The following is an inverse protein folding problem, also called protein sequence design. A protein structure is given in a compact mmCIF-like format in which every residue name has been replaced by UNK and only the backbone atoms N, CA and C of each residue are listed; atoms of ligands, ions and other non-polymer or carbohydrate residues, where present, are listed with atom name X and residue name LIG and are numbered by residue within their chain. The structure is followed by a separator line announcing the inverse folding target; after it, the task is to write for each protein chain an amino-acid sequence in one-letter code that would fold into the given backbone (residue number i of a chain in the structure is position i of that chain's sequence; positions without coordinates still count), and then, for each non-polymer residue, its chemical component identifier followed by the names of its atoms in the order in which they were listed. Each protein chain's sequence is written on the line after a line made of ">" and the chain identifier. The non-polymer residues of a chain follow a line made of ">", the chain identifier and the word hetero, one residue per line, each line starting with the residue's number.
data_IF_186042047900
#
_entry.id   IF_186042047900
#
_cell.length_a   1.000
_cell.length_b   1.000
_cell.length_c   1.000
_cell.angle_alpha   90.00
_cell.angle_beta   90.00
_cell.angle_gamma   90.00
#
_symmetry.space_group_name_H-M   'P 1'
#
loop_
_entity.id
_entity.type
_entity.pdbx_description
1 polymer ?
#
# COMPACT_ATOMS: atom_id res chain seq x y z
N UNK A 1 -15.47 -6.03 1.39
CA UNK A 1 -15.24 -6.91 0.07
C UNK A 1 -14.09 -6.52 -0.05
N UNK A 2 -12.83 -7.64 -0.28
CA UNK A 2 -11.73 -7.48 -0.99
C UNK A 2 -11.14 -7.46 -2.37
N UNK A 3 -12.06 -7.95 -3.12
CA UNK A 3 -12.24 -7.17 -4.56
C UNK A 3 -13.78 -7.15 -5.52
N UNK A 4 -13.72 -5.95 -5.65
CA UNK A 4 -15.13 -5.96 -6.88
C UNK A 4 -15.20 -6.61 -7.84
N UNK A 5 -16.21 -7.75 -7.58
CA UNK A 5 -16.16 -8.76 -8.57
C UNK A 5 -17.01 -8.09 -10.26
N UNK A 6 -16.29 -7.89 -10.91
CA UNK A 6 -16.69 -7.40 -12.72
C UNK A 6 -17.75 -8.40 -13.06
N UNK A 7 -18.22 -9.56 -12.90
CA UNK A 7 -19.56 -10.02 -13.06
C UNK A 7 -20.58 -9.84 -12.37
N UNK A 8 -20.88 -9.50 -11.23
CA UNK A 8 -21.78 -8.86 -10.23
C UNK A 8 -22.11 -7.28 -10.02
N UNK A 9 -22.68 -6.88 -10.48
CA UNK A 9 -23.38 -5.32 -10.03
C UNK A 9 -22.53 -5.02 -8.63
N UNK A 10 -22.24 -3.50 -8.41
CA UNK A 10 -21.92 -3.18 -7.23
C UNK A 10 -23.35 -3.02 -6.21
N UNK A 11 -24.34 -2.39 -6.54
CA UNK A 11 -25.41 -2.28 -6.26
C UNK A 11 -25.75 -3.64 -5.79
N UNK A 12 -25.82 -4.04 -6.17
CA UNK A 12 -26.54 -5.90 -5.87
C UNK A 12 -25.28 -6.05 -4.62
N UNK A 13 -23.95 -6.48 -5.12
CA UNK A 13 -22.86 -6.90 -3.95
C UNK A 13 -23.23 -6.42 -2.46
N UNK A 14 -22.99 -4.17 -2.52
CA UNK A 14 -23.55 -3.37 -1.39
C UNK A 14 -25.00 -3.82 -0.64
N UNK A 15 -26.02 -4.13 -1.66
CA UNK A 15 -27.13 -4.38 -0.84
C UNK A 15 -26.81 -5.88 -0.04
N UNK A 16 -26.38 -6.49 -0.75
CA UNK A 16 -26.20 -7.91 -0.05
C UNK A 16 -25.52 -7.96 1.37
N UNK A 17 -24.37 -7.28 1.25
CA UNK A 17 -23.57 -6.76 2.65
C UNK A 17 -24.44 -6.24 3.46
N UNK A 18 -25.29 -4.75 3.10
CA UNK A 18 -25.70 -4.50 3.90
C UNK A 18 -26.89 -5.23 4.95
N UNK A 19 -27.92 -6.32 3.73
CA UNK A 19 -28.71 -7.12 4.96
C UNK A 19 -28.18 -7.83 5.48
N UNK A 20 -26.26 -8.62 5.16
CA UNK A 20 -25.90 -9.12 6.66
C UNK A 20 -25.37 -8.65 7.58
N UNK A 21 -24.91 -7.43 7.47
CA UNK A 21 -24.84 -6.26 8.15
C UNK A 21 -26.50 -5.88 9.29
N UNK A 22 -27.66 -5.57 8.68
CA UNK A 22 -28.78 -5.88 9.00
C UNK A 22 -29.09 -7.06 10.19
N UNK A 23 -28.73 -7.96 9.53
CA UNK A 23 -28.87 -9.50 10.30
C UNK A 23 -27.94 -9.47 11.53
N UNK A 24 -26.85 -8.60 11.84
CA UNK A 24 -25.96 -8.37 12.96
C UNK A 24 -24.59 -9.61 12.23
N UNK A 25 -24.18 -10.14 10.89
CA UNK A 25 -23.23 -11.06 11.13
C UNK A 25 -22.01 -10.07 11.24
N UNK A 26 -22.18 -9.09 10.97
CA UNK A 26 -20.84 -7.74 11.47
C UNK A 26 -21.37 -6.48 11.60
N UNK A 27 -20.16 -5.16 12.24
CA UNK A 27 -20.68 -3.80 12.39
C UNK A 27 -20.52 -2.92 10.97
N UNK A 28 -19.73 -3.70 10.20
CA UNK A 28 -19.31 -2.32 9.36
C UNK A 28 -18.71 -3.34 8.06
N UNK A 29 -18.59 -2.45 7.14
CA UNK A 29 -18.73 -3.08 5.65
C UNK A 29 -17.12 -2.11 5.48
N UNK A 30 -16.03 -2.69 5.04
CA UNK A 30 -14.76 -2.20 4.46
C UNK A 30 -14.46 -2.69 2.77
N UNK A 31 -14.38 -2.20 2.12
CA UNK A 31 -13.64 -2.75 0.88
C UNK A 31 -11.63 -2.10 0.54
N UNK A 32 -11.59 -3.19 -0.18
CA UNK A 32 -10.25 -3.18 -0.95
C UNK A 32 -10.46 -3.47 -2.77
N UNK A 33 -8.97 -2.63 -3.04
CA UNK A 33 -8.35 -2.52 -4.32
C UNK A 33 -10.23 -2.33 -5.46
N UNK A 34 -10.42 -1.34 -4.82
CA UNK A 34 -11.30 -0.55 -5.44
C UNK A 34 -11.07 0.86 -6.51
N UNK A 35 -11.60 1.30 -7.53
CA UNK A 35 -11.11 3.07 -7.91
C UNK A 35 -11.83 3.37 -7.30
N UNK A 36 -11.31 4.94 -7.28
CA UNK A 36 -11.91 6.01 -6.56
C UNK A 36 -14.01 5.97 -6.94
N UNK A 37 -14.58 5.85 -8.06
CA UNK A 37 -15.33 6.21 -8.70
C UNK A 37 -16.09 4.51 -7.94
N UNK A 38 -15.83 3.66 -7.55
CA UNK A 38 -16.58 2.76 -7.16
C UNK A 38 -16.31 2.71 -5.72
N UNK A 39 -15.60 3.05 -4.91
CA UNK A 39 -15.67 3.73 -3.62
C UNK A 39 -16.59 4.85 -3.40
N UNK A 40 -16.90 5.87 -4.45
CA UNK A 40 -17.97 7.05 -4.09
C UNK A 40 -19.43 6.25 -4.11
N UNK A 41 -19.43 5.31 -5.25
CA UNK A 41 -20.85 4.59 -5.31
C UNK A 41 -21.34 4.03 -4.08
N UNK A 42 -20.70 2.97 -4.06
CA UNK A 42 -20.60 2.10 -3.03
C UNK A 42 -21.18 2.90 -1.30
N UNK A 43 -20.19 3.74 -1.24
CA UNK A 43 -20.57 4.99 0.21
C UNK A 43 -21.82 5.17 0.02
N UNK A 44 -22.00 5.84 -1.74
CA UNK A 44 -23.92 6.21 -1.63
C UNK A 44 -24.39 5.67 -1.02
N UNK A 45 -24.52 4.07 -1.75
CA UNK A 45 -25.60 2.98 -0.57
C UNK A 45 -25.25 2.75 0.61
N UNK A 46 -24.48 2.91 1.48
CA UNK A 46 -23.58 2.43 2.57
C UNK A 46 -22.53 2.55 2.82
N UNK A 47 -22.53 3.82 4.08
CA UNK A 47 -21.33 4.49 4.82
C UNK A 47 -20.08 3.12 4.62
N UNK A 48 -19.10 3.47 4.03
CA UNK A 48 -17.87 2.26 3.71
C UNK A 48 -17.13 2.86 5.27
N UNK A 49 -16.37 1.80 5.79
CA UNK A 49 -15.80 2.42 7.48
C UNK A 49 -14.29 2.38 7.06
N UNK A 50 -13.95 1.44 6.22
CA UNK A 50 -12.59 1.76 5.53
C UNK A 50 -12.01 0.96 4.14
N UNK A 51 -11.34 1.85 2.84
CA UNK A 51 -10.74 1.02 2.32
C UNK A 51 -9.15 0.81 2.82
N UNK A 52 -9.02 -0.33 1.42
CA UNK A 52 -7.41 -1.09 2.14
C UNK A 52 -7.16 -0.79 0.46
N UNK A 53 -5.97 -0.26 0.28
CA UNK A 53 -5.28 -0.47 -1.05
C UNK A 53 -3.67 -0.86 -1.02
N UNK A 54 -3.12 -0.72 -1.68
CA UNK A 54 -1.20 -0.81 -1.71
C UNK A 54 -0.86 0.66 -1.59
N UNK A 55 0.03 1.08 -0.41
CA UNK A 55 0.38 2.38 -0.60
C UNK A 55 2.19 2.04 0.13
N UNK A 56 2.53 2.57 -0.76
CA UNK A 56 4.48 2.85 -0.51
C UNK A 56 5.05 3.28 -1.26
N UNK A 57 5.93 3.67 -1.06
CA UNK A 57 7.61 4.12 -1.77
C UNK A 57 7.55 3.78 -3.54
N UNK A 58 6.96 2.12 -3.58
CA UNK A 58 7.33 1.22 -4.64
C UNK A 58 5.43 1.60 -5.30
N UNK A 59 4.59 1.91 -4.74
CA UNK A 59 3.27 2.19 -4.92
C UNK A 59 2.47 2.98 -4.79
N UNK A 60 2.54 3.95 -5.62
CA UNK A 60 2.01 5.29 -5.21
C UNK A 60 1.47 5.99 -6.56
N UNK A 61 0.39 4.86 -7.75
CA UNK A 61 0.21 5.45 -8.87
C UNK A 61 -0.91 6.09 -9.05
N UNK A 62 -1.38 6.72 -10.14
CA UNK A 62 -2.57 7.88 -10.18
C UNK A 62 -3.85 7.20 -9.32
N UNK A 63 -4.09 5.87 -9.80
CA UNK A 63 -5.53 5.68 -8.97
C UNK A 63 -5.06 5.81 -7.67
N UNK A 64 -4.32 5.39 -6.95
CA UNK A 64 -3.89 5.00 -5.55
C UNK A 64 -4.31 6.73 -4.99
N UNK A 65 -3.48 7.56 -5.61
CA UNK A 65 -4.23 8.84 -5.16
C UNK A 65 -5.62 9.51 -5.58
N UNK A 66 -6.32 8.90 -6.76
CA UNK A 66 -7.55 8.77 -6.86
C UNK A 66 -8.35 8.81 -5.71
N UNK A 67 -7.86 7.67 -5.27
CA UNK A 67 -8.51 6.85 -3.84
C UNK A 67 -8.65 7.36 -2.42
N UNK A 68 -7.21 7.55 -2.18
CA UNK A 68 -6.87 8.41 -0.86
C UNK A 68 -7.15 9.79 -0.89
N UNK A 69 -7.54 10.92 -2.23
CA UNK A 69 -8.45 11.98 -2.24
C UNK A 69 -10.06 11.81 -1.74
N UNK A 70 -10.28 10.62 -3.03
CA UNK A 70 -11.79 10.52 -2.44
C UNK A 70 -12.07 10.05 -1.15
N UNK A 71 -10.89 9.39 -0.41
CA UNK A 71 -11.01 8.64 0.97
C UNK A 71 -11.06 10.57 1.81
N UNK A 72 -10.42 11.16 1.54
CA UNK A 72 -10.53 12.37 2.28
C UNK A 72 -12.06 13.16 1.88
N UNK A 73 -12.31 13.11 1.08
CA UNK A 73 -14.03 13.71 0.70
C UNK A 73 -15.03 13.12 1.56
N UNK A 74 -15.00 11.61 1.76
CA UNK A 74 -15.66 11.16 2.13
C UNK A 74 -15.78 10.56 3.25
N UNK A 75 -14.86 11.32 4.41
CA UNK A 75 -14.18 11.02 5.39
C UNK A 75 -14.21 9.52 5.90
N UNK A 76 -13.52 8.62 4.92
CA UNK A 76 -13.23 7.00 4.82
C UNK A 76 -11.86 7.40 5.12
N UNK A 77 -11.62 6.47 6.45
CA UNK A 77 -9.81 5.81 6.25
C UNK A 77 -9.19 5.11 5.20
N UNK A 78 -7.98 5.10 4.94
CA UNK A 78 -7.23 4.47 3.83
C UNK A 78 -6.14 3.68 4.80
N UNK A 79 -6.63 2.46 4.91
CA UNK A 79 -6.05 1.41 4.98
C UNK A 79 -4.46 0.79 4.47
N UNK A 80 -3.38 1.46 4.55
CA UNK A 80 -2.03 1.16 3.19
C UNK A 80 -1.70 0.00 3.45
N UNK A 81 -1.82 -1.05 2.71
CA UNK A 81 -1.42 -2.38 2.55
C UNK A 81 0.11 -2.90 2.04
N UNK A 82 1.15 -3.41 2.48
CA UNK A 82 2.38 -3.31 2.03
C UNK A 82 3.09 -2.52 2.00
N UNK A 83 2.83 -1.35 3.19
CA UNK A 83 3.81 -0.55 2.97
C UNK A 83 5.57 -0.45 2.85
N UNK A 84 5.50 -1.44 3.67
CA UNK A 84 7.30 -1.83 2.60
C UNK A 84 7.56 -2.32 2.08
N UNK A 85 6.80 -2.29 0.67
CA UNK A 85 7.29 -3.08 -0.69
C UNK A 85 7.35 -4.22 -0.22
N UNK A 86 6.52 -4.78 0.44
CA UNK A 86 6.73 -6.79 0.73
C UNK A 86 7.87 -7.09 1.03
N UNK A 87 8.62 -6.33 1.73
CA UNK A 87 10.41 -6.23 2.62
C UNK A 87 11.12 -5.37 2.06
N UNK A 88 11.11 -5.10 0.39
CA UNK A 88 11.90 -4.30 -0.23
C UNK A 88 12.53 -3.13 0.61
N UNK A 89 11.54 -2.68 1.14
CA UNK A 89 11.65 -1.38 1.97
C UNK A 89 12.54 -1.20 3.43
N UNK A 90 12.87 -2.68 3.92
CA UNK A 90 13.60 -2.56 5.11
C UNK A 90 15.23 -2.67 4.66
N UNK A 91 15.57 -2.67 3.31
CA UNK A 91 16.78 -3.01 2.82
C UNK A 91 17.47 -4.43 3.50
N UNK A 92 16.37 -5.26 3.97
CA UNK A 92 17.12 -6.71 3.93
C UNK A 92 17.23 -7.86 3.06
N UNK A 93 15.95 -7.25 2.14
CA UNK A 93 16.58 -8.06 1.14
C UNK A 93 16.66 -7.49 -0.39
N UNK A 94 18.46 -7.84 -0.65
CA UNK A 94 18.78 -7.08 -1.16
C UNK A 94 18.91 -8.30 -2.92
N UNK A 95 18.93 -9.62 -3.03
CA UNK A 95 18.78 -10.22 -3.94
C UNK A 95 18.10 -11.35 -4.03
N UNK A 96 17.58 -12.25 -5.09
CA UNK A 96 16.32 -13.12 -4.92
C UNK A 96 16.22 -14.25 -3.90
N UNK A 97 17.81 -14.58 -3.57
CA UNK A 97 18.35 -15.58 -2.67
C UNK A 97 18.28 -15.37 -1.48
N UNK A 98 18.15 -13.81 -0.94
CA UNK A 98 17.53 -14.08 0.80
C UNK A 98 16.07 -14.52 0.49
N UNK A 99 15.52 -14.68 0.24
CA UNK A 99 13.97 -15.18 0.34
C UNK A 99 14.08 -16.94 0.33
N UNK A 100 13.61 -17.07 1.09
CA UNK A 100 13.65 -18.78 0.91
C UNK A 100 12.88 -19.56 -0.26
N UNK A 101 13.60 -20.17 -0.74
CA UNK A 101 13.24 -21.80 -2.27
C UNK A 101 11.77 -21.30 -2.44
N UNK A 102 10.78 -21.30 -1.80
CA UNK A 102 9.30 -21.41 -1.79
C UNK A 102 9.00 -20.20 -1.53
N UNK A 103 9.19 -19.29 -1.38
CA UNK A 103 8.56 -18.10 -0.72
C UNK A 103 8.24 -17.24 -2.32
N UNK A 104 7.07 -17.51 -2.37
CA UNK A 104 5.78 -16.83 -3.28
C UNK A 104 6.24 -15.54 -3.53
N UNK A 105 6.91 -14.63 -2.89
CA UNK A 105 7.45 -13.07 -3.49
C UNK A 105 8.43 -13.56 -4.20
N UNK A 106 9.24 -14.78 -4.87
CA UNK A 106 10.15 -15.19 -5.83
C UNK A 106 9.78 -15.53 -7.40
N UNK A 107 8.37 -14.89 -7.41
CA UNK A 107 7.47 -15.32 -8.81
C UNK A 107 6.99 -13.63 -9.34
N UNK A 108 7.26 -12.58 -8.13
CA UNK A 108 7.06 -11.11 -8.78
C UNK A 108 7.86 -10.88 -9.01
N UNK A 109 7.36 -9.57 -9.85
CA UNK A 109 8.41 -8.79 -11.54
C UNK A 109 9.20 -8.12 -10.06
N UNK A 110 8.96 -7.16 -9.02
CA UNK A 110 9.77 -6.33 -8.45
C UNK A 110 11.08 -7.01 -7.77
N UNK A 111 11.01 -8.86 -7.31
CA UNK A 111 11.98 -9.74 -6.68
C UNK A 111 12.46 -10.32 -7.80
N UNK A 112 13.03 -10.03 -9.03
CA UNK A 112 13.23 -10.94 -10.25
C UNK A 112 14.81 -9.60 -10.02
N UNK A 113 15.99 -10.53 -10.58
CA UNK A 113 16.96 -10.18 -10.09
C UNK A 113 17.53 -8.60 -11.07
N UNK A 114 17.06 -8.63 -11.90
CA UNK A 114 17.85 -7.19 -12.56
C UNK A 114 16.74 -6.20 -11.86
N UNK A 115 14.84 -6.07 -11.67
CA UNK A 115 14.34 -5.19 -11.28
C UNK A 115 15.21 -4.82 -9.49
N UNK A 116 15.26 -5.63 -8.88
CA UNK A 116 15.95 -5.39 -7.66
C UNK A 116 17.08 -4.75 -7.66
N UNK A 117 18.12 -5.01 -8.46
CA UNK A 117 19.59 -4.32 -8.96
C UNK A 117 18.93 -2.84 -9.01
N UNK A 118 17.95 -2.39 -9.95
CA UNK A 118 17.56 -1.53 -10.71
C UNK A 118 16.93 -0.59 -9.11
N UNK A 119 15.81 -1.38 -8.84
CA UNK A 119 15.51 -0.49 -7.16
C UNK A 119 16.62 -0.59 -6.31
N UNK A 120 17.17 -1.12 -6.10
CA UNK A 120 18.37 -1.25 -5.05
C UNK A 120 19.15 0.23 -4.74
N UNK A 121 19.20 1.10 -6.02
CA UNK A 121 19.77 2.18 -6.68
C UNK A 121 19.19 3.35 -5.59
N UNK A 122 17.95 3.30 -6.02
CA UNK A 122 16.78 4.51 -5.37
C UNK A 122 16.95 4.34 -4.00
N UNK A 123 16.52 2.97 -3.20
CA UNK A 123 16.79 3.02 -2.08
C UNK A 123 18.02 2.90 -1.18
N UNK A 124 19.42 2.99 -1.63
CA UNK A 124 20.60 3.39 -1.59
C UNK A 124 20.08 5.05 -1.25
N UNK A 125 19.94 5.64 -2.18
CA UNK A 125 19.44 7.06 -2.25
C UNK A 125 18.60 7.25 -0.73
N UNK A 126 17.19 6.78 -1.14
CA UNK A 126 16.21 6.89 0.55
C UNK A 126 17.04 6.51 1.84
N UNK A 127 18.19 5.55 1.83
CA UNK A 127 18.44 5.02 2.78
C UNK A 127 19.26 6.45 3.58
N UNK A 128 19.86 7.29 2.67
CA UNK A 128 20.77 8.71 2.82
C UNK A 128 19.96 9.22 3.88
N UNK A 129 18.28 9.88 3.38
CA UNK A 129 17.58 10.60 4.26
C UNK A 129 17.68 10.14 4.90
N UNK A 130 17.33 8.71 5.24
CA UNK A 130 16.98 8.31 7.05
C UNK A 130 18.19 8.46 7.54
N UNK A 131 19.19 8.38 6.96
CA UNK A 131 20.37 8.09 7.93
C UNK A 131 20.56 9.67 8.43
N UNK A 132 20.18 10.71 7.42
CA UNK A 132 20.24 12.18 8.41
C UNK A 132 19.77 12.72 9.39
N UNK A 133 18.28 12.19 9.18
CA UNK A 133 17.09 12.03 10.07
C UNK A 133 17.26 11.35 11.00
N UNK A 134 18.22 10.56 11.12
CA UNK A 134 18.54 8.85 12.73
C UNK A 134 17.44 7.96 12.57
N UNK A 135 16.64 7.57 11.95
CA UNK A 135 15.96 6.67 11.75
C UNK A 135 16.08 5.75 10.55
N UNK A 136 15.24 4.27 11.20
CA UNK A 136 15.41 3.33 10.64
C UNK A 136 14.78 3.32 9.05
N UNK A 137 15.31 3.16 8.10
CA UNK A 137 14.97 2.94 6.48
C UNK A 137 13.21 2.37 6.47
N UNK A 138 12.89 1.06 7.25
CA UNK A 138 11.49 0.85 7.64
C UNK A 138 10.75 2.56 8.09
N UNK A 139 10.92 3.24 8.84
CA UNK A 139 10.45 3.82 9.72
C UNK A 139 10.40 5.27 8.63
N UNK A 140 11.35 5.51 7.89
CA UNK A 140 11.30 6.67 6.65
C UNK A 140 9.94 6.40 5.64
N UNK A 141 10.33 5.24 5.46
CA UNK A 141 9.01 4.55 4.44
C UNK A 141 7.64 4.52 4.91
N UNK A 142 7.59 4.59 6.24
CA UNK A 142 6.08 4.44 7.05
C UNK A 142 5.71 5.60 7.14
N UNK A 143 6.44 6.34 7.66
CA UNK A 143 6.47 7.76 7.95
C UNK A 143 5.61 8.38 6.81
N UNK A 144 6.44 8.44 5.42
CA UNK A 144 6.12 8.96 4.45
C UNK A 144 4.18 8.19 4.01
N UNK A 145 4.77 7.35 4.18
CA UNK A 145 2.92 6.61 3.76
C UNK A 145 2.11 7.51 4.72
N UNK A 146 2.22 7.91 6.04
CA UNK A 146 1.30 8.48 6.80
C UNK A 146 1.56 9.65 6.25
N UNK A 147 2.20 10.57 5.81
CA UNK A 147 2.40 11.62 5.14
C UNK A 147 1.04 11.77 4.29
N UNK A 148 0.97 10.85 3.65
CA UNK A 148 -0.34 11.10 2.53
C UNK A 148 -1.43 11.74 3.17
N UNK A 149 -1.91 11.65 4.02
CA UNK A 149 -3.15 12.37 4.66
C UNK A 149 -3.44 12.10 6.38
N UNK A 150 -4.24 12.42 7.29
CA UNK A 150 -4.46 12.05 8.23
C UNK A 150 -5.10 10.62 8.48
N UNK A 151 -5.81 10.46 7.35
CA UNK A 151 -6.69 9.88 6.91
C UNK A 151 -5.95 8.54 6.24
N UNK A 152 -4.84 8.66 6.46
CA UNK A 152 -3.84 7.39 5.75
C UNK A 152 -3.12 6.27 7.48
N UNK A 153 -3.32 5.47 6.70
CA UNK A 153 -2.94 4.92 7.91
C UNK A 153 -1.93 3.76 7.65
N UNK A 154 -0.57 3.45 7.80
CA UNK A 154 0.01 2.32 7.11
C UNK A 154 -0.18 0.83 8.01
N UNK A 155 -0.27 -0.52 7.28
CA UNK A 155 -0.73 -1.23 7.60
C UNK A 155 0.87 -2.22 7.72
N UNK A 156 1.99 -2.07 8.34
CA UNK A 156 2.87 -3.09 8.48
C UNK A 156 2.85 -4.20 8.96
N UNK A 157 3.32 -5.78 8.29
CA UNK A 157 3.37 -6.74 8.92
C UNK A 157 4.29 -7.06 9.46
N UNK A 158 4.57 -7.60 10.84
CA UNK A 158 5.50 -8.57 11.04
C UNK A 158 5.19 -9.82 11.99
N UNK A 159 5.88 -10.57 12.04
CA UNK A 159 5.96 -11.79 13.31
C UNK A 159 7.13 -11.73 14.57
N UNK A 160 7.57 -10.69 14.37
CA UNK A 160 8.91 -10.13 15.63
C UNK A 160 8.28 -8.74 16.24
N UNK A 161 8.15 -9.52 17.71
CA UNK A 161 7.28 -8.48 18.81
C UNK A 161 8.70 -6.98 18.69
N UNK A 162 9.83 -7.11 18.53
CA UNK A 162 10.91 -5.77 18.67
C UNK A 162 10.41 -5.34 17.18
N UNK A 163 10.09 -5.34 16.28
CA UNK A 163 9.59 -4.63 14.74
C UNK A 163 8.53 -4.20 14.83
N UNK A 164 7.19 -4.94 15.79
CA UNK A 164 6.32 -4.34 16.05
C UNK A 164 6.12 -3.21 16.87
N UNK A 165 7.11 -3.20 17.44
CA UNK A 165 7.13 -2.21 18.63
C UNK A 165 7.98 -0.64 17.68
N UNK A 166 8.97 -0.93 17.02
CA UNK A 166 10.22 -0.34 16.12
C UNK A 166 8.76 0.49 14.88
N UNK A 167 7.70 0.08 14.38
CA UNK A 167 6.76 0.16 13.32
C UNK A 167 6.24 1.19 14.25
N UNK A 168 5.33 0.76 15.34
CA UNK A 168 4.70 1.80 16.11
C UNK A 168 5.41 2.81 16.44
N UNK A 169 6.47 2.99 16.89
CA UNK A 169 7.55 4.34 17.05
C UNK A 169 7.18 5.38 15.97
N UNK A 170 7.00 5.12 14.74
CA UNK A 170 6.79 5.93 13.46
C UNK A 170 5.66 6.41 13.66
N UNK A 171 4.75 7.19 14.34
CA UNK A 171 3.70 7.56 14.91
C UNK A 171 4.14 8.63 15.12
N UNK A 172 5.54 8.74 15.97
CA UNK A 172 6.06 10.01 16.18
C UNK A 172 7.17 11.00 15.58
N UNK A 173 7.08 10.27 13.67
CA UNK A 173 8.13 10.72 13.21
C UNK A 173 7.32 11.38 12.06
N UNK A 174 7.42 12.86 11.97
CA UNK A 174 7.56 13.62 10.78
C UNK A 174 8.26 14.05 10.40
N UNK A 175 7.66 13.74 8.73
CA UNK A 175 8.74 14.38 7.71
C UNK A 175 8.40 15.55 7.24
N UNK A 176 9.41 16.44 7.20
CA UNK A 176 9.73 17.84 6.96
C UNK A 176 9.15 18.33 5.32
N UNK A 177 8.58 19.24 4.46
CA UNK A 177 8.86 19.67 3.48
C UNK A 177 9.44 18.98 2.64
N UNK A 178 11.13 19.27 3.00
CA UNK A 178 12.11 19.40 2.33
C UNK A 178 12.74 17.80 2.05
N UNK A 179 12.55 16.85 3.62
CA UNK A 179 12.52 15.63 3.29
C UNK A 179 11.11 14.69 2.18
N UNK A 180 10.37 15.55 2.33
CA UNK A 180 9.03 14.53 1.25
C UNK A 180 9.90 14.89 0.10
N UNK A 181 9.98 16.50 -0.32
CA UNK A 181 10.63 16.99 -1.54
C UNK A 181 11.73 16.18 -2.50
N UNK A 182 12.44 15.96 -1.46
CA UNK A 182 13.91 15.09 -1.87
C UNK A 182 13.61 13.30 -1.64
N UNK A 183 12.50 12.95 -1.46
CA UNK A 183 12.26 11.59 -2.07
C UNK A 183 11.61 11.38 -2.83
N UNK A 184 10.37 12.29 -3.31
CA UNK A 184 9.88 13.13 -4.52
C UNK A 184 11.12 12.75 -5.60
N UNK A 185 11.77 13.64 -6.02
CA UNK A 185 12.52 14.01 -6.29
C UNK A 185 13.73 12.61 -7.10
N UNK A 186 13.46 11.88 -5.77
CA UNK A 186 14.72 10.48 -6.39
C UNK A 186 13.65 9.67 -7.00
N UNK A 187 12.27 9.44 -6.78
CA UNK A 187 11.23 8.53 -6.98
C UNK A 187 11.03 9.13 -8.78
N UNK A 188 11.20 10.62 -8.94
CA UNK A 188 11.08 10.82 -10.20
C UNK A 188 12.02 10.93 -11.15
N UNK A 189 13.31 10.97 -10.94
CA UNK A 189 14.37 11.05 -11.52
C UNK A 189 14.53 9.05 -11.66
N UNK A 190 13.93 8.49 -10.85
CA UNK A 190 14.73 6.84 -10.95
C UNK A 190 12.80 6.16 -10.96
N UNK A 191 12.41 5.63 -12.28
CA UNK A 191 11.04 4.91 -11.98
C UNK A 191 11.26 3.51 -11.26
N UNK A 192 10.67 3.27 -10.78
CA UNK A 192 10.46 1.97 -9.73
C UNK A 192 9.81 1.03 -10.69
N UNK A 193 10.75 0.04 -10.95
CA UNK A 193 10.82 -1.29 -11.75
C UNK A 193 9.83 -2.35 -11.51
N UNK A 194 9.27 -3.04 -12.14
CA UNK A 194 8.40 -4.41 -11.73
C UNK A 194 6.67 -3.66 -11.44
N UNK A 195 6.24 -4.54 -11.47
CA UNK A 195 4.52 -4.70 -11.23
C UNK A 195 4.09 -4.65 -9.97
N UNK A 196 3.60 -4.76 -8.69
CA UNK A 196 2.87 -5.07 -8.03
C UNK A 196 3.26 -6.68 -7.22
N UNK A 197 2.98 -7.62 -8.26
CA UNK A 197 2.82 -9.01 -8.39
C UNK A 197 3.39 -9.54 -9.54
N UNK A 198 2.77 -10.24 -10.48
CA UNK A 198 3.18 -10.91 -11.86
C UNK A 198 2.58 -10.04 -13.17
N UNK A 199 3.24 -9.66 -14.11
CA UNK A 199 3.08 -9.00 -15.09
C UNK A 199 2.74 -10.18 -16.15
N UNK A 200 2.60 -9.29 -17.23
CA UNK A 200 1.80 -9.90 -18.30
C UNK A 200 -0.01 -10.90 -18.16
N UNK A 201 -0.53 -11.71 -18.84
CA UNK A 201 -1.63 -12.15 -19.12
C UNK A 201 -2.00 -12.39 -17.23
N UNK A 202 -1.59 -12.86 -16.35
CA UNK A 202 -1.52 -13.19 -14.95
C UNK A 202 -2.67 -11.90 -14.30
N UNK A 203 -2.12 -10.63 -14.85
CA UNK A 203 -2.09 -9.59 -14.08
C UNK A 203 -3.73 -8.96 -13.88
N UNK A 204 -4.30 -9.77 -15.37
CA UNK A 204 -6.01 -9.45 -15.66
C UNK A 204 -6.94 -10.19 -14.53
N UNK A 205 -6.14 -11.40 -13.91
CA UNK A 205 -7.03 -12.68 -12.86
C UNK A 205 -7.18 -11.80 -11.40
N UNK A 206 -6.16 -10.44 -11.07
CA UNK A 206 -5.99 -9.91 -9.88
C UNK A 206 -6.85 -8.77 -9.55
N UNK A 207 -7.67 -8.42 -10.70
CA UNK A 207 -8.93 -8.00 -10.16
C UNK A 207 -8.45 -6.37 -9.76
N UNK A 208 -7.43 -5.85 -9.71
CA UNK A 208 -6.84 -4.46 -9.09
C UNK A 208 -7.49 -3.70 -9.66
N UNK A 209 -8.04 -2.78 -8.76
CA UNK A 209 -8.90 -1.65 -8.80
C UNK A 209 -10.35 -1.75 -9.44
N UNK A 210 -10.56 -3.21 -9.61
CA UNK A 210 -11.63 -3.71 -9.79
C UNK A 210 -12.01 -3.10 -11.66
#
# INVERSE_FOLDING_TARGET
>A
MARVDPKVPLEEMMQTLVQLKNEGKFDHIGMSECRAETLRRANEIHRIAAVEIEVSLWSYEEETKNVIATSAELGIPVIAYSPLGRGLLTGTISNPNDLAEKDFRRTFDRFQEETMKHNQAILEEIKVIASKKQISLPQLALAWVASRGPHVIPLPGSSKPERVVENCLTCNIELTQEEQDAIADILARNEVKGERYVGGPIKQHLHLWG
#
